data_IF_627917253652
#
_entry.id   IF_627917253652
#
_cell.length_a   1.000
_cell.length_b   1.000
_cell.length_c   1.000
_cell.angle_alpha   90.00
_cell.angle_beta   90.00
_cell.angle_gamma   90.00
#
_symmetry.space_group_name_H-M   'P 1'
#
loop_
_entity.id
_entity.type
_entity.pdbx_description
1 polymer ?
#
# COMPACT_ATOMS: atom_id res chain seq x y z
N UNK A 1 -19.73 21.53 6.05
CA UNK A 1 -18.55 20.77 7.13
C UNK A 1 -17.87 21.61 6.44
N UNK A 2 -17.06 22.12 6.50
CA UNK A 2 -15.60 22.91 6.14
C UNK A 2 -14.88 21.75 6.23
N UNK A 3 -14.34 21.38 5.15
CA UNK A 3 -13.57 20.02 4.60
C UNK A 3 -11.94 21.34 5.68
N UNK A 4 -11.41 21.21 6.35
CA UNK A 4 -9.99 21.47 6.38
C UNK A 4 -9.80 20.79 5.59
N UNK A 5 -8.44 21.65 4.65
CA UNK A 5 -7.20 21.22 3.53
C UNK A 5 -6.06 21.42 4.28
N UNK A 6 -5.07 20.59 3.99
CA UNK A 6 -3.64 20.40 4.05
C UNK A 6 -2.77 20.58 2.56
N UNK A 7 -1.59 21.32 2.69
CA UNK A 7 -0.72 20.95 1.71
C UNK A 7 0.67 19.86 2.46
N UNK A 8 0.30 19.35 0.69
CA UNK A 8 1.21 18.07 0.81
C UNK A 8 2.56 17.75 -0.82
N UNK A 9 3.53 17.59 -0.44
CA UNK A 9 3.81 17.25 -1.88
C UNK A 9 3.68 15.70 -2.32
N UNK A 10 3.33 14.92 -3.33
CA UNK A 10 2.82 14.02 -3.68
C UNK A 10 4.09 13.97 -4.84
N UNK A 11 4.41 12.39 -4.31
CA UNK A 11 5.71 11.81 -4.98
C UNK A 11 5.54 10.46 -5.92
N UNK A 12 5.83 10.35 -6.86
CA UNK A 12 5.46 9.17 -8.03
C UNK A 12 7.00 8.60 -8.20
N UNK A 13 6.50 7.03 -8.15
CA UNK A 13 8.03 6.14 -8.33
C UNK A 13 7.14 5.08 -9.05
N UNK A 14 8.31 4.64 -9.64
CA UNK A 14 8.30 3.52 -10.54
C UNK A 14 9.84 2.53 -10.21
N UNK A 15 9.27 1.38 -10.12
CA UNK A 15 10.30 0.10 -9.72
C UNK A 15 11.23 -0.16 -10.80
N UNK A 16 12.72 0.41 -10.71
CA UNK A 16 13.78 -0.05 -11.87
C UNK A 16 14.69 -1.16 -11.41
N UNK A 17 14.47 -1.93 -10.15
CA UNK A 17 15.50 -3.10 -10.03
C UNK A 17 15.21 -4.00 -10.63
N UNK A 18 16.44 -5.08 -10.55
CA UNK A 18 16.65 -6.03 -11.17
C UNK A 18 15.79 -7.46 -10.65
N UNK A 19 15.46 -8.57 -10.90
CA UNK A 19 14.48 -9.13 -10.48
C UNK A 19 15.26 -9.71 -9.24
N UNK A 20 14.22 -9.99 -8.08
CA UNK A 20 14.73 -10.19 -6.28
C UNK A 20 14.79 -11.40 -7.04
N UNK A 21 15.92 -12.00 -5.81
CA UNK A 21 15.80 -13.83 -6.06
C UNK A 21 14.92 -14.72 -5.51
N UNK A 22 14.34 -15.55 -5.34
CA UNK A 22 13.70 -16.55 -5.23
C UNK A 22 13.53 -16.49 -3.71
N UNK A 23 14.71 -16.37 -3.12
CA UNK A 23 15.13 -16.55 -1.78
C UNK A 23 14.28 -16.07 -0.53
N UNK A 24 12.70 -15.09 -0.51
CA UNK A 24 12.25 -14.40 0.11
C UNK A 24 11.24 -15.06 0.60
N UNK A 25 10.60 -16.08 0.96
CA UNK A 25 9.83 -16.67 1.57
C UNK A 25 10.07 -17.64 2.57
N UNK A 26 11.29 -18.15 2.78
CA UNK A 26 11.29 -19.17 3.92
C UNK A 26 11.54 -18.75 5.38
N UNK A 27 10.66 -17.41 5.56
CA UNK A 27 10.39 -16.76 6.95
C UNK A 27 9.43 -17.29 7.49
N UNK A 28 9.50 -18.12 8.44
CA UNK A 28 8.13 -18.91 9.40
C UNK A 28 7.79 -18.10 9.83
N UNK A 29 8.34 -16.71 10.39
CA UNK A 29 7.46 -15.62 11.54
C UNK A 29 6.17 -14.88 10.95
N UNK A 30 5.74 -14.96 9.61
CA UNK A 30 4.55 -14.27 9.37
C UNK A 30 4.19 -14.79 8.12
N UNK A 31 2.55 -14.35 7.79
CA UNK A 31 1.76 -15.24 6.49
C UNK A 31 1.51 -14.33 5.86
N UNK A 32 1.29 -13.92 4.51
CA UNK A 32 1.24 -12.97 3.79
C UNK A 32 -0.34 -13.87 2.74
N UNK A 33 -1.50 -13.21 3.34
CA UNK A 33 -3.20 -14.04 2.79
C UNK A 33 -3.40 -12.99 2.12
N UNK A 34 -3.86 -13.36 0.83
CA UNK A 34 -4.94 -12.94 0.10
C UNK A 34 -6.56 -12.70 0.75
N UNK A 35 -6.74 -11.79 0.77
CA UNK A 35 -8.06 -11.77 1.26
C UNK A 35 -9.25 -11.45 -0.23
N UNK A 36 -10.01 -12.24 -0.50
CA UNK A 36 -10.87 -12.27 -1.47
C UNK A 36 -12.09 -11.60 -0.85
N UNK A 37 -12.94 -11.20 -1.36
CA UNK A 37 -14.31 -10.19 -1.05
C UNK A 37 -14.25 -9.38 0.42
N UNK A 38 -13.27 -8.82 0.83
CA UNK A 38 -13.06 -8.49 1.57
C UNK A 38 -14.00 -7.59 2.52
N UNK A 39 -14.88 -7.91 3.72
CA UNK A 39 -15.86 -7.03 4.48
C UNK A 39 -15.95 -5.80 3.95
N UNK A 40 -16.40 -5.05 3.84
CA UNK A 40 -16.01 -2.96 3.89
C UNK A 40 -15.94 -2.29 5.35
N UNK A 41 -16.24 -3.13 6.67
CA UNK A 41 -15.90 -2.86 7.70
C UNK A 41 -14.67 -3.10 8.09
N UNK A 42 -14.07 -4.84 8.25
CA UNK A 42 -12.90 -4.88 7.88
C UNK A 42 -11.76 -4.23 6.76
N UNK A 43 -12.21 -3.56 6.34
CA UNK A 43 -11.24 -3.24 5.12
C UNK A 43 -11.04 -1.87 5.97
N UNK A 44 -12.33 -1.04 5.99
CA UNK A 44 -11.90 0.18 6.73
C UNK A 44 -11.30 0.33 8.02
N UNK A 45 -11.84 -0.63 8.87
CA UNK A 45 -10.63 -0.84 10.31
C UNK A 45 -8.91 -1.14 9.70
N UNK A 46 -9.02 -1.79 9.34
CA UNK A 46 -7.26 -1.90 9.32
C UNK A 46 -6.73 -0.59 8.15
N UNK A 47 -7.37 -0.23 7.19
CA UNK A 47 -7.24 0.68 6.62
C UNK A 47 -6.81 1.94 7.39
N UNK A 48 -7.86 2.23 8.69
CA UNK A 48 -7.88 3.71 9.70
C UNK A 48 -6.90 3.11 10.59
N UNK A 49 -6.44 2.02 10.79
CA UNK A 49 -5.87 1.79 11.78
C UNK A 49 -4.24 1.89 11.50
N UNK A 50 -3.90 1.72 10.26
CA UNK A 50 -2.47 1.64 9.63
C UNK A 50 -2.22 3.28 9.49
N UNK A 51 -3.55 3.83 8.22
CA UNK A 51 -3.72 4.84 7.61
C UNK A 51 -3.86 6.17 8.53
N UNK A 52 -4.53 6.44 8.65
CA UNK A 52 -5.61 7.51 9.75
C UNK A 52 -4.30 8.30 10.05
N UNK A 53 -3.19 8.33 10.68
CA UNK A 53 -2.26 9.44 11.80
C UNK A 53 -1.46 9.91 10.15
N UNK A 54 -1.39 9.17 9.06
CA UNK A 54 -0.59 9.75 7.96
C UNK A 54 -1.70 10.17 6.79
N UNK A 55 -2.84 10.77 7.16
CA UNK A 55 -3.84 10.95 6.34
C UNK A 55 -4.48 10.07 5.47
N UNK A 56 -4.53 8.85 5.51
CA UNK A 56 -5.16 7.95 4.61
C UNK A 56 -6.46 8.21 5.06
N UNK A 57 -7.59 8.88 4.33
CA UNK A 57 -9.12 9.33 4.25
C UNK A 57 -9.71 9.26 2.87
N UNK A 58 -8.65 8.74 1.53
CA UNK A 58 -9.72 8.61 0.35
C UNK A 58 -10.27 7.58 0.02
N UNK A 59 -10.50 5.99 0.95
CA UNK A 59 -11.08 5.15 0.98
C UNK A 59 -12.29 5.40 1.84
N UNK A 60 -11.96 6.40 3.07
CA UNK A 60 -12.89 6.51 3.95
C UNK A 60 -14.50 7.63 3.37
N UNK A 61 -14.02 8.02 2.55
CA UNK A 61 -14.55 9.32 1.52
C UNK A 61 -15.77 9.05 1.04
N UNK A 62 -15.31 8.00 0.38
CA UNK A 62 -15.99 7.16 -1.34
C UNK A 62 -17.28 6.89 -0.32
N UNK A 63 -18.68 6.33 -1.26
CA UNK A 63 -19.07 5.34 -0.67
C UNK A 63 -19.36 3.94 -0.19
N UNK A 64 -19.88 3.47 0.03
CA UNK A 64 -19.75 1.66 0.54
C UNK A 64 -19.83 0.95 -0.80
N UNK A 65 -20.67 1.36 -1.79
CA UNK A 65 -21.02 0.72 -3.07
C UNK A 65 -19.96 1.06 -4.04
N UNK A 66 -19.25 2.05 -4.10
CA UNK A 66 -17.85 2.40 -5.08
C UNK A 66 -16.34 1.84 -4.28
N UNK A 67 -16.66 1.81 -2.95
CA UNK A 67 -15.63 1.28 -2.36
C UNK A 67 -15.63 -0.53 -2.59
N UNK A 68 -16.57 -1.21 -2.81
CA UNK A 68 -16.50 -2.10 -2.98
C UNK A 68 -16.66 -2.81 -4.58
N UNK A 69 -16.52 -1.77 -5.17
CA UNK A 69 -16.59 -1.70 -6.92
C UNK A 69 -14.85 -1.86 -6.90
N UNK A 70 -14.07 -1.60 -5.95
CA UNK A 70 -12.66 -0.96 -6.05
C UNK A 70 -12.00 -2.27 -5.83
N UNK A 71 -12.69 -2.62 -4.28
CA UNK A 71 -11.48 -3.87 -3.27
C UNK A 71 -12.03 -5.18 -3.90
N UNK A 72 -13.18 -5.26 -4.68
CA UNK A 72 -14.15 -6.68 -5.15
C UNK A 72 -13.48 -6.82 -6.56
N UNK A 73 -12.82 -6.01 -7.16
CA UNK A 73 -12.27 -5.80 -8.48
C UNK A 73 -11.24 -7.43 -8.81
N UNK A 74 -11.83 -8.32 -9.67
CA UNK A 74 -10.93 -9.20 -9.85
C UNK A 74 -8.78 -8.66 -9.89
N UNK A 75 -8.99 -7.33 -10.67
CA UNK A 75 -7.62 -7.10 -10.71
C UNK A 75 -7.24 -6.01 -9.61
N UNK A 76 -8.26 -5.91 -8.26
CA UNK A 76 -7.40 -5.72 -7.30
C UNK A 76 -6.99 -6.78 -6.64
N UNK A 77 -6.32 -6.95 -5.60
CA UNK A 77 -5.79 -7.82 -4.55
C UNK A 77 -5.33 -6.94 -3.55
N UNK A 78 -6.42 -7.52 -1.75
CA UNK A 78 -6.15 -7.10 -0.95
C UNK A 78 -4.58 -8.33 -0.05
N UNK A 79 -3.64 -7.82 0.28
CA UNK A 79 -3.32 -8.77 1.00
C UNK A 79 -3.35 -8.21 2.66
N UNK A 80 -2.92 -9.47 3.49
CA UNK A 80 -2.91 -8.88 5.33
C UNK A 80 -1.86 -9.51 5.48
N UNK A 81 -0.44 -9.07 5.67
CA UNK A 81 0.19 -9.45 6.95
C UNK A 81 -0.06 -10.31 8.21
N UNK A 82 0.02 -11.19 8.67
CA UNK A 82 -0.42 -11.74 9.42
C UNK A 82 1.09 -12.63 10.34
N UNK A 83 1.01 -12.19 12.05
CA UNK A 83 2.11 -12.71 12.39
C UNK A 83 1.59 -13.44 14.21
N UNK A 84 1.59 -14.34 14.64
CA UNK A 84 0.57 -15.12 15.38
C UNK A 84 -0.55 -14.50 15.43
N UNK A 85 -0.89 -15.33 14.13
CA UNK A 85 -2.80 -15.02 14.08
C UNK A 85 -3.20 -13.30 14.20
N UNK A 86 -2.48 -12.31 14.32
CA UNK A 86 -2.60 -11.19 14.42
C UNK A 86 -2.90 -10.26 12.82
N UNK A 87 -3.32 -9.56 12.28
CA UNK A 87 -3.01 -8.67 11.49
C UNK A 87 -2.06 -7.48 11.71
N UNK A 88 -0.63 -7.96 11.19
CA UNK A 88 0.46 -6.67 11.29
C UNK A 88 0.68 -5.35 10.48
N UNK A 89 0.13 -6.07 8.90
CA UNK A 89 -0.04 -5.41 7.84
C UNK A 89 -0.82 -5.49 6.94
N UNK A 90 -0.61 -4.81 5.75
CA UNK A 90 -1.69 -4.50 4.52
C UNK A 90 -1.27 -4.12 3.50
N UNK A 91 -1.47 -4.89 2.30
CA UNK A 91 -0.84 -4.19 1.22
C UNK A 91 -2.50 -4.01 0.39
N UNK A 92 -2.63 -3.17 -0.64
CA UNK A 92 -3.51 -3.37 -1.48
C UNK A 92 -2.68 -2.79 -3.11
N UNK A 93 -2.92 -3.82 -4.44
CA UNK A 93 -2.58 -4.10 -5.44
C UNK A 93 -3.39 -3.44 -6.33
N UNK A 94 -3.20 -2.58 -7.13
CA UNK A 94 -4.58 -2.86 -8.37
C UNK A 94 -3.67 -2.60 -9.43
N UNK A 95 -3.98 -3.23 -10.55
CA UNK A 95 -3.59 -3.92 -11.76
C UNK A 95 -4.74 -3.82 -12.90
N UNK A 96 -5.95 -2.85 -12.69
CA UNK A 96 -6.80 -2.25 -13.43
C UNK A 96 -6.30 -2.11 -14.97
N UNK A 97 -5.31 -1.25 -14.50
CA UNK A 97 -4.49 -0.59 -16.11
C UNK A 97 -3.49 -1.93 -16.04
N UNK A 98 -4.04 -2.91 -17.26
CA UNK A 98 -3.58 -3.97 -17.35
C UNK A 98 -1.56 -3.97 -17.68
N UNK A 99 -1.37 -2.88 -18.31
CA UNK A 99 0.34 -2.73 -18.38
C UNK A 99 1.30 -2.19 -16.97
N UNK A 100 0.39 -2.06 -15.66
CA UNK A 100 1.53 -1.72 -14.60
C UNK A 100 0.48 -2.05 -13.91
N UNK A 101 1.19 -2.11 -12.50
CA UNK A 101 0.26 -2.88 -10.95
C UNK A 101 1.18 -1.83 -10.14
N UNK A 102 0.19 -0.80 -9.75
CA UNK A 102 0.12 -0.05 -8.94
C UNK A 102 -0.02 -0.91 -7.46
N UNK A 103 1.35 -0.68 -6.40
CA UNK A 103 1.09 -0.48 -4.93
C UNK A 103 0.52 0.58 -4.05
N UNK A 104 -1.26 0.14 -4.27
CA UNK A 104 -1.91 1.64 -3.54
C UNK A 104 -1.87 1.80 -2.54
N UNK A 105 -1.66 0.48 -1.69
CA UNK A 105 -1.52 0.87 0.24
C UNK A 105 -0.54 -0.29 0.22
N UNK A 106 0.41 0.27 0.89
CA UNK A 106 1.82 -0.78 1.73
C UNK A 106 1.50 0.18 2.88
N UNK A 107 1.12 -0.82 4.21
CA UNK A 107 1.38 -0.30 5.55
C UNK A 107 1.70 -1.24 6.69
N UNK A 108 2.01 -0.92 7.63
CA UNK A 108 2.92 -1.56 9.19
C UNK A 108 1.72 -1.15 10.09
N UNK A 109 1.10 -2.22 11.16
CA UNK A 109 0.95 -1.31 12.59
C UNK A 109 2.20 -0.81 13.19
N UNK A 110 1.95 -0.10 13.78
CA UNK A 110 3.38 1.18 14.48
C UNK A 110 4.37 0.42 15.22
N UNK A 111 3.79 -0.82 16.08
CA UNK A 111 4.44 -1.09 16.99
C UNK A 111 5.41 -2.71 15.76
N UNK A 112 5.23 -2.50 14.25
CA UNK A 112 5.78 -3.57 13.52
C UNK A 112 6.94 -2.98 12.31
N UNK A 113 6.60 -1.16 12.74
CA UNK A 113 7.63 -0.28 11.70
C UNK A 113 8.87 -0.55 12.28
N UNK A 114 10.05 -0.72 11.71
CA UNK A 114 11.55 -0.65 11.79
C UNK A 114 11.73 -2.55 11.54
N UNK A 115 10.69 -3.00 12.06
CA UNK A 115 11.34 -4.46 11.96
C UNK A 115 11.39 -5.67 10.69
N UNK A 116 11.60 -4.62 9.61
CA UNK A 116 11.75 -5.16 8.42
C UNK A 116 10.45 -5.95 7.72
N UNK A 117 9.46 -5.83 8.39
CA UNK A 117 8.36 -6.19 7.81
C UNK A 117 7.75 -5.39 6.81
N UNK A 118 7.95 -4.55 6.71
CA UNK A 118 7.43 -3.16 5.51
C UNK A 118 8.32 -3.95 3.81
N UNK A 119 9.72 -4.21 4.36
CA UNK A 119 10.89 -4.51 3.41
C UNK A 119 9.97 -6.01 2.74
N UNK A 120 9.97 -7.16 3.61
CA UNK A 120 9.04 -7.97 2.52
C UNK A 120 8.07 -8.46 2.57
N UNK A 121 7.24 -7.48 2.96
CA UNK A 121 5.79 -6.52 1.87
C UNK A 121 5.84 -6.51 0.66
N UNK A 122 6.65 -5.56 0.76
CA UNK A 122 7.34 -4.82 -0.61
C UNK A 122 7.73 -5.80 -1.56
N UNK A 123 8.67 -6.48 -0.96
CA UNK A 123 9.18 -7.53 -2.06
C UNK A 123 8.26 -8.58 -2.35
N UNK A 124 7.70 -9.02 -1.63
CA UNK A 124 5.83 -9.72 -2.05
C UNK A 124 5.56 -9.06 -3.25
N UNK A 125 5.37 -7.80 -2.83
CA UNK A 125 4.20 -7.26 -4.35
C UNK A 125 5.05 -7.18 -5.50
N UNK A 126 6.59 -7.06 -5.35
CA UNK A 126 7.00 -7.10 -6.59
C UNK A 126 7.27 -8.60 -6.79
N UNK A 127 7.17 -9.36 -6.52
CA UNK A 127 6.87 -11.32 -7.06
C UNK A 127 5.48 -11.02 -7.33
N UNK A 128 4.88 -10.72 -6.96
CA UNK A 128 3.06 -10.99 -7.59
C UNK A 128 3.00 -10.32 -8.88
N UNK A 129 4.00 -9.34 -9.24
CA UNK A 129 4.10 -8.21 -10.09
C UNK A 129 4.43 -9.66 -11.52
N UNK A 130 5.71 -9.98 -11.16
CA UNK A 130 6.44 -11.07 -11.95
C UNK A 130 5.48 -12.13 -12.10
N UNK A 131 4.33 -13.02 -11.18
CA UNK A 131 3.57 -14.01 -11.20
C UNK A 131 2.76 -13.46 -11.97
N UNK A 132 2.18 -12.23 -12.06
CA UNK A 132 1.26 -11.90 -13.44
C UNK A 132 1.48 -11.49 -14.47
N UNK A 133 3.09 -11.15 -14.56
CA UNK A 133 3.52 -11.39 -16.19
C UNK A 133 4.18 -9.56 -16.09
N UNK A 134 3.81 -8.67 -15.13
CA UNK A 134 3.53 -7.15 -15.23
C UNK A 134 4.67 -6.99 -14.90
N UNK A 135 5.68 -5.95 -15.54
CA UNK A 135 6.90 -5.34 -15.55
C UNK A 135 6.96 -4.27 -14.75
N UNK A 136 6.01 -3.37 -15.11
CA UNK A 136 5.96 -2.12 -14.57
C UNK A 136 4.93 -1.91 -13.53
N UNK A 137 5.87 -1.57 -12.05
CA UNK A 137 5.69 -1.36 -10.88
C UNK A 137 6.02 0.16 -10.37
N UNK A 138 4.63 0.77 -10.07
CA UNK A 138 4.15 2.08 -9.49
C UNK A 138 3.57 2.12 -8.16
N UNK A 139 4.33 3.37 -7.91
CA UNK A 139 3.75 3.93 -6.40
C UNK A 139 3.47 5.32 -6.60
N UNK A 140 2.71 5.43 -4.84
CA UNK A 140 2.90 6.70 -5.05
C UNK A 140 2.80 7.49 -3.25
N UNK A 141 3.78 8.12 -2.83
CA UNK A 141 3.75 8.41 -1.68
C UNK A 141 4.03 10.54 -1.41
N UNK A 142 3.76 10.29 -0.30
CA UNK A 142 3.56 11.91 0.40
C UNK A 142 3.92 12.32 1.55
N UNK A 143 4.35 13.69 1.64
CA UNK A 143 4.91 14.52 2.67
C UNK A 143 3.86 13.99 4.12
N UNK A 144 3.09 13.61 4.37
CA UNK A 144 2.44 13.32 5.15
C UNK A 144 2.50 11.70 5.31
N UNK A 145 2.81 11.02 4.97
CA UNK A 145 3.44 9.49 5.01
C UNK A 145 4.49 9.58 6.12
N UNK A 146 4.97 8.28 6.80
CA UNK A 146 5.76 8.07 7.17
C UNK A 146 6.83 8.65 6.98
N UNK A 147 7.67 9.35 7.83
CA UNK A 147 8.80 10.15 7.33
C UNK A 147 9.94 9.16 6.49
N UNK A 148 10.25 7.84 6.92
CA UNK A 148 11.17 6.89 5.84
C UNK A 148 10.71 6.35 5.04
N UNK A 149 9.01 7.00 4.26
CA UNK A 149 8.49 5.93 3.56
C UNK A 149 9.19 6.61 2.06
N UNK A 150 9.24 7.71 1.47
CA UNK A 150 10.41 7.88 0.41
C UNK A 150 11.55 7.34 0.31
N UNK A 151 12.29 7.18 1.26
CA UNK A 151 13.81 6.76 1.52
C UNK A 151 13.40 5.33 1.62
N UNK A 152 12.80 4.93 1.81
CA UNK A 152 12.43 3.17 2.22
C UNK A 152 12.45 2.73 0.54
N UNK A 153 11.41 3.28 -0.34
CA UNK A 153 10.98 3.00 -1.26
C UNK A 153 12.50 3.29 -2.50
N UNK A 154 12.99 4.30 -2.47
CA UNK A 154 14.28 4.34 -3.13
C UNK A 154 15.12 3.35 -2.61
N UNK A 155 15.47 2.77 -1.27
CA UNK A 155 16.35 1.87 -1.50
C UNK A 155 16.43 0.34 -1.33
N UNK A 156 14.66 -0.01 -2.12
CA UNK A 156 14.40 -0.69 -2.80
C UNK A 156 14.37 -0.68 -4.03
N UNK A 157 14.92 -0.06 -5.13
CA UNK A 157 14.72 0.07 -5.99
C UNK A 157 13.72 0.55 -7.09
N UNK A 158 13.00 1.55 -6.20
CA UNK A 158 12.20 2.69 -6.99
C UNK A 158 13.15 3.78 -7.34
N UNK A 159 12.56 4.34 -7.87
CA UNK A 159 13.26 5.65 -8.62
C UNK A 159 11.68 6.75 -9.10
N UNK A 160 12.01 8.35 -8.70
CA UNK A 160 10.95 8.95 -8.68
C UNK A 160 10.91 9.17 -9.80
N UNK A 161 10.11 9.53 -10.58
CA UNK A 161 9.84 9.87 -12.17
C UNK A 161 8.70 11.08 -11.94
N UNK A 162 7.95 11.92 -11.14
CA UNK A 162 7.39 12.92 -10.83
C UNK A 162 7.14 13.28 -9.38
N UNK A 163 6.93 14.66 -9.14
CA UNK A 163 6.65 15.65 -7.87
C UNK A 163 5.51 16.28 -8.20
N UNK A 164 4.84 16.48 -7.57
CA UNK A 164 3.67 17.61 -7.50
C UNK A 164 3.00 17.65 -6.22
N UNK A 165 2.77 19.25 -6.08
CA UNK A 165 1.97 19.96 -5.04
C UNK A 165 1.17 19.68 -5.06
N UNK A 166 0.31 19.06 -3.96
CA UNK A 166 -1.27 18.90 -3.65
C UNK A 166 -2.16 19.73 -2.53
N UNK A 167 -3.30 20.08 -2.72
CA UNK A 167 -4.25 20.05 -1.46
C UNK A 167 -4.76 18.89 -1.03
N UNK A 168 -4.70 17.86 0.24
CA UNK A 168 -5.85 16.92 0.56
C UNK A 168 -6.68 17.47 1.67
N UNK A 169 -7.23 16.76 1.58
CA UNK A 169 -8.05 16.97 2.73
C UNK A 169 -7.94 16.16 3.93
N UNK A 170 -7.99 17.25 5.60
CA UNK A 170 -7.32 16.79 6.50
C UNK A 170 -7.95 15.55 6.73
N UNK A 171 -7.74 14.36 7.71
CA UNK A 171 -8.37 13.34 8.63
C UNK A 171 -8.92 14.43 9.58
N UNK A 172 -10.51 14.17 9.44
CA UNK A 172 -10.76 14.49 11.08
C UNK A 172 -9.95 13.71 12.35
N UNK A 173 -9.93 14.61 13.39
CA UNK A 173 -9.09 13.58 14.98
C UNK A 173 -10.43 12.59 15.53
#
# INVERSE_FOLDING_TARGET
MNNAFINTTVTWLKYTGIKISKDLMNDNDFDIIRIKNVPIDKYKKIYSKIGLKYNWVGRLRISDSELIKIIHNESVEIYYMKKNKKIIGFLELDYREKKEIKIVHLGLLEEYIGLGYGKKLLKFAIQRSYQLNIKTITLQTNSLDHPNALKFYQRNGFEVYSRRSAKVIKAEK
#
